data_IF_161058530508
#
_entry.id   IF_161058530508
#
_cell.length_a   1.000
_cell.length_b   1.000
_cell.length_c   1.000
_cell.angle_alpha   90.00
_cell.angle_beta   90.00
_cell.angle_gamma   90.00
#
_symmetry.space_group_name_H-M   'P 1'
#
loop_
_entity.id
_entity.type
_entity.pdbx_description
1 polymer ?
#
# COMPACT_ATOMS: atom_id res chain seq x y z
N UNK A 1 -35.46 26.14 -39.70
CA UNK A 1 -34.35 24.83 -39.70
C UNK A 1 -32.91 25.38 -39.45
N UNK A 2 -32.83 24.67 -38.49
CA UNK A 2 -31.10 25.26 -37.79
C UNK A 2 -30.16 23.97 -38.37
N UNK A 3 -29.32 24.19 -39.14
CA UNK A 3 -28.27 23.86 -39.17
C UNK A 3 -27.09 23.71 -38.37
N UNK A 4 -26.39 22.47 -37.95
CA UNK A 4 -25.35 22.23 -37.44
C UNK A 4 -24.05 21.72 -38.16
N UNK A 5 -22.86 22.22 -38.05
CA UNK A 5 -21.70 21.92 -38.65
C UNK A 5 -21.28 20.65 -38.62
N UNK A 6 -20.26 19.81 -39.02
CA UNK A 6 -20.09 18.19 -38.82
C UNK A 6 -18.64 18.58 -37.99
N UNK A 7 -18.11 18.06 -36.99
CA UNK A 7 -17.17 17.77 -35.88
C UNK A 7 -16.39 16.53 -37.02
N UNK A 8 -15.04 17.39 -36.85
CA UNK A 8 -13.31 17.00 -37.71
C UNK A 8 -13.21 15.42 -36.67
N UNK A 9 -13.11 14.51 -37.86
CA UNK A 9 -12.28 13.50 -37.55
C UNK A 9 -10.81 13.93 -37.34
N UNK A 10 -9.93 13.67 -36.62
CA UNK A 10 -8.45 13.49 -36.69
C UNK A 10 -7.97 12.41 -36.15
N UNK A 11 -7.69 11.60 -37.15
CA UNK A 11 -6.91 10.31 -36.76
C UNK A 11 -5.53 10.73 -37.35
N UNK A 12 -4.62 10.51 -36.10
CA UNK A 12 -3.06 10.54 -36.19
C UNK A 12 -2.46 9.25 -36.57
N UNK A 13 -2.44 8.45 -37.38
CA UNK A 13 -1.75 7.35 -37.36
C UNK A 13 -0.06 8.36 -37.32
N UNK A 14 0.86 7.91 -37.16
CA UNK A 14 2.14 8.02 -37.01
C UNK A 14 2.98 6.59 -36.73
N UNK A 15 4.10 6.25 -37.75
CA UNK A 15 5.07 5.06 -38.42
C UNK A 15 5.87 5.04 -36.74
N UNK A 16 6.38 3.41 -36.68
CA UNK A 16 7.44 2.90 -35.68
C UNK A 16 8.98 3.74 -36.95
N UNK A 17 9.89 4.29 -35.62
CA UNK A 17 11.01 4.62 -36.53
C UNK A 17 11.90 4.86 -35.32
N UNK A 18 13.10 4.31 -34.84
CA UNK A 18 14.33 4.89 -34.13
C UNK A 18 14.56 5.05 -32.99
N UNK A 19 15.38 4.41 -32.11
CA UNK A 19 16.09 4.55 -30.94
C UNK A 19 16.69 5.75 -31.17
N UNK A 20 16.66 6.89 -30.78
CA UNK A 20 17.92 7.73 -30.13
C UNK A 20 17.41 8.17 -28.99
N UNK A 21 18.33 8.40 -28.54
CA UNK A 21 18.20 8.54 -26.79
C UNK A 21 17.88 10.09 -26.39
N UNK A 22 16.68 10.29 -25.87
CA UNK A 22 16.14 11.26 -25.19
C UNK A 22 16.80 12.08 -24.12
N UNK A 23 17.55 12.83 -23.81
CA UNK A 23 18.17 13.56 -22.58
C UNK A 23 16.93 13.87 -21.95
N UNK A 24 16.58 13.55 -21.15
CA UNK A 24 15.59 14.21 -19.86
C UNK A 24 16.44 15.43 -18.97
N UNK A 25 16.31 16.47 -19.39
CA UNK A 25 16.56 17.46 -17.70
C UNK A 25 16.26 17.40 -16.94
N UNK A 26 16.86 17.14 -15.84
CA UNK A 26 16.74 16.35 -14.01
C UNK A 26 16.65 18.34 -13.78
N UNK A 27 15.27 18.63 -13.61
CA UNK A 27 15.08 19.90 -13.22
C UNK A 27 14.80 19.32 -11.20
N UNK A 28 15.75 19.85 -10.75
CA UNK A 28 15.60 19.22 -9.52
C UNK A 28 14.58 19.89 -8.55
N UNK A 29 13.22 19.38 -8.35
CA UNK A 29 12.25 20.09 -7.30
C UNK A 29 13.04 19.63 -5.91
N UNK A 30 13.47 20.73 -5.43
CA UNK A 30 13.74 20.43 -4.29
C UNK A 30 12.93 20.43 -2.70
N UNK A 31 12.09 19.09 -2.69
CA UNK A 31 11.15 19.12 -1.97
C UNK A 31 11.84 19.47 0.21
N UNK A 32 11.01 20.29 0.63
CA UNK A 32 11.62 21.06 2.04
C UNK A 32 11.30 19.55 3.20
N UNK A 33 12.05 18.95 3.20
CA UNK A 33 11.85 17.63 4.35
C UNK A 33 11.50 18.84 5.50
N UNK A 34 10.63 18.72 6.14
CA UNK A 34 10.36 19.46 7.70
C UNK A 34 10.71 18.59 8.42
N UNK A 35 11.62 19.11 9.13
CA UNK A 35 12.69 18.93 10.68
C UNK A 35 11.59 18.55 12.03
N UNK A 36 11.73 17.87 12.06
CA UNK A 36 11.86 17.25 14.01
C UNK A 36 11.39 15.89 14.21
N UNK A 37 11.86 15.06 14.10
CA UNK A 37 12.64 14.58 15.13
C UNK A 37 14.17 13.40 14.72
N UNK A 38 15.37 14.30 15.23
CA UNK A 38 16.65 14.08 14.93
C UNK A 38 16.93 13.43 15.58
N UNK A 39 17.10 11.72 15.84
CA UNK A 39 18.04 10.87 16.04
C UNK A 39 19.13 10.76 15.35
N UNK A 40 20.27 11.32 15.68
CA UNK A 40 21.46 11.20 15.06
C UNK A 40 21.49 10.04 14.08
N UNK A 41 22.34 10.45 12.54
CA UNK A 41 21.88 9.87 11.36
C UNK A 41 23.16 8.69 11.21
N UNK A 42 24.02 8.99 12.50
CA UNK A 42 25.31 7.98 12.57
C UNK A 42 24.89 6.99 13.66
N UNK A 43 24.02 6.96 14.50
CA UNK A 43 23.52 5.80 15.63
C UNK A 43 22.66 4.66 14.07
N UNK A 44 22.32 4.97 13.28
CA UNK A 44 21.01 4.11 12.88
C UNK A 44 22.04 3.67 11.80
N UNK A 45 23.10 3.41 11.31
CA UNK A 45 23.74 2.89 10.33
C UNK A 45 24.24 1.46 10.76
N UNK A 46 23.86 0.91 12.48
CA UNK A 46 24.48 -0.60 12.38
C UNK A 46 23.19 -1.34 12.35
N UNK A 47 23.61 -1.98 11.58
CA UNK A 47 23.07 -3.16 10.79
C UNK A 47 22.18 -4.10 12.00
N UNK A 48 21.07 -3.75 11.87
CA UNK A 48 20.16 -4.97 12.64
C UNK A 48 19.99 -6.15 12.41
N UNK A 49 20.33 -7.03 12.66
CA UNK A 49 19.85 -8.53 12.57
C UNK A 49 18.25 -8.76 12.96
N UNK A 50 18.05 -10.08 12.53
CA UNK A 50 16.45 -10.24 12.74
C UNK A 50 16.29 -10.06 14.77
N UNK A 51 16.99 -10.44 15.61
CA UNK A 51 16.96 -10.45 16.87
C UNK A 51 17.20 -9.22 17.33
N UNK A 52 17.71 -8.32 16.07
CA UNK A 52 17.97 -6.78 16.44
C UNK A 52 16.60 -5.87 15.94
N UNK A 53 15.70 -6.27 14.92
CA UNK A 53 14.50 -5.69 14.45
C UNK A 53 13.36 -5.96 15.44
N UNK A 54 13.20 -7.19 15.99
CA UNK A 54 12.17 -7.17 17.31
C UNK A 54 12.46 -6.18 18.41
N UNK A 55 14.02 -6.41 18.60
CA UNK A 55 14.35 -5.85 20.07
C UNK A 55 14.59 -3.74 19.55
N UNK A 56 14.65 -3.58 18.43
CA UNK A 56 14.33 -2.02 18.19
C UNK A 56 12.76 -1.88 17.88
N UNK A 57 11.57 -2.76 17.07
CA UNK A 57 10.26 -2.54 17.17
C UNK A 57 9.52 -2.28 18.98
N UNK A 58 10.21 -2.96 19.89
CA UNK A 58 9.74 -3.31 21.16
C UNK A 58 10.15 -2.43 21.99
N UNK A 59 11.67 -1.66 22.15
CA UNK A 59 12.41 -1.41 23.02
C UNK A 59 12.29 0.34 22.42
N UNK A 60 12.64 0.56 21.07
CA UNK A 60 13.16 2.00 20.39
C UNK A 60 12.01 2.80 19.59
N UNK A 61 11.27 1.88 18.76
CA UNK A 61 10.14 2.00 18.21
C UNK A 61 8.52 1.89 19.35
N UNK A 62 8.55 1.11 20.50
CA UNK A 62 8.27 1.01 21.45
C UNK A 62 6.60 0.53 20.86
N UNK A 63 6.19 0.12 20.40
CA UNK A 63 5.27 -1.00 19.73
C UNK A 63 4.52 -1.89 20.79
N UNK A 64 3.37 -1.14 20.75
CA UNK A 64 2.00 -2.30 22.41
C UNK A 64 1.58 -3.13 21.20
N UNK A 65 1.95 -4.14 21.34
CA UNK A 65 1.25 -5.43 20.42
C UNK A 65 0.17 -5.82 21.04
N UNK A 66 -0.33 -5.22 22.16
CA UNK A 66 -2.15 -5.37 22.77
C UNK A 66 -2.43 -4.40 21.83
N UNK A 67 -2.14 -3.72 21.24
CA UNK A 67 -3.28 -2.83 20.12
C UNK A 67 -3.90 -4.15 19.20
N UNK A 68 -2.82 -5.14 18.74
CA UNK A 68 -3.10 -6.12 17.81
C UNK A 68 -4.02 -7.46 17.59
N UNK A 69 -4.57 -7.41 17.17
CA UNK A 69 -5.28 -9.09 17.10
C UNK A 69 -5.70 -9.48 15.81
N UNK A 70 -5.06 -10.40 15.44
CA UNK A 70 -6.00 -10.89 13.97
C UNK A 70 -7.09 -11.90 14.59
N UNK A 71 -8.20 -11.44 13.48
CA UNK A 71 -9.36 -11.81 13.81
C UNK A 71 -9.92 -12.89 12.52
N UNK A 72 -10.01 -14.23 13.08
CA UNK A 72 -10.66 -14.92 11.88
C UNK A 72 -11.22 -14.70 10.36
N UNK A 73 -11.33 -14.90 10.02
CA UNK A 73 -11.73 -14.80 8.41
C UNK A 73 -11.80 -15.22 7.54
N UNK A 74 -13.26 -15.80 6.71
CA UNK A 74 -13.24 -16.48 5.28
C UNK A 74 -13.08 -15.67 4.40
N UNK A 75 -11.81 -16.27 3.85
CA UNK A 75 -11.66 -15.49 2.39
C UNK A 75 -12.14 -16.14 1.31
N UNK A 76 -12.11 -14.99 0.17
CA UNK A 76 -12.96 -16.01 -1.02
C UNK A 76 -12.57 -14.92 -1.97
N UNK A 77 -11.76 -15.43 -2.67
CA UNK A 77 -10.87 -15.02 -3.89
C UNK A 77 -11.47 -15.50 -5.09
N UNK A 78 -11.98 -14.24 -6.13
CA UNK A 78 -12.64 -14.92 -7.33
C UNK A 78 -11.97 -13.68 -8.52
N UNK A 79 -11.49 -14.76 -10.02
CA UNK A 79 -11.04 -14.14 -10.81
C UNK A 79 -11.94 -14.14 -12.08
N UNK A 80 -12.78 -13.16 -12.98
CA UNK A 80 -13.44 -13.80 -13.98
C UNK A 80 -12.91 -12.77 -15.08
N UNK A 81 -12.88 -12.65 -16.43
CA UNK A 81 -12.37 -12.02 -17.46
C UNK A 81 -13.36 -12.46 -18.74
N UNK A 82 -13.23 -11.27 -19.28
CA UNK A 82 -14.56 -11.16 -20.41
C UNK A 82 -13.50 -11.27 -22.09
N UNK A 83 -14.49 -11.72 -23.19
CA UNK A 83 -13.89 -11.82 -24.27
C UNK A 83 -12.77 -10.02 -24.75
N UNK A 84 -12.84 -9.24 -23.72
CA UNK A 84 -12.29 -8.24 -24.63
C UNK A 84 -10.73 -7.62 -23.57
N UNK A 85 -10.84 -9.22 -23.45
CA UNK A 85 -9.34 -9.00 -22.27
C UNK A 85 -9.31 -8.29 -20.46
N UNK A 86 -10.68 -8.07 -20.41
CA UNK A 86 -10.63 -6.99 -19.21
C UNK A 86 -10.95 -8.31 -18.12
N UNK A 87 -9.47 -8.08 -17.08
CA UNK A 87 -10.20 -8.89 -15.59
C UNK A 87 -10.31 -8.10 -14.97
N UNK A 88 -11.84 -8.40 -13.71
CA UNK A 88 -11.18 -8.29 -12.59
C UNK A 88 -10.99 -9.44 -11.43
N UNK A 89 -10.39 -8.78 -10.79
CA UNK A 89 -10.17 -9.39 -9.37
C UNK A 89 -11.01 -8.93 -8.28
N UNK A 90 -11.50 -9.96 -7.69
CA UNK A 90 -12.58 -9.91 -6.60
C UNK A 90 -11.70 -10.76 -4.96
N UNK A 91 -11.65 -9.74 -3.69
CA UNK A 91 -11.61 -10.41 -2.84
C UNK A 91 -12.12 -10.58 -1.85
N UNK A 92 -12.60 -10.94 -1.27
CA UNK A 92 -13.63 -11.12 0.16
C UNK A 92 -13.23 -11.47 1.31
N UNK A 93 -12.97 -10.59 2.36
CA UNK A 93 -12.92 -10.91 3.66
C UNK A 93 -14.14 -10.57 4.84
N UNK A 94 -14.40 -12.08 5.28
CA UNK A 94 -15.52 -12.14 5.98
C UNK A 94 -15.63 -12.26 7.14
N UNK A 95 -15.88 -11.45 8.41
CA UNK A 95 -15.82 -12.11 9.85
C UNK A 95 -17.67 -11.70 10.20
N UNK A 96 -17.79 -11.76 11.16
CA UNK A 96 -18.65 -11.41 12.22
C UNK A 96 -19.15 -10.06 12.49
N UNK A 97 -18.32 -9.28 12.51
CA UNK A 97 -18.20 -7.86 12.02
C UNK A 97 -18.18 -6.57 11.72
N UNK A 98 -17.27 -7.47 10.57
CA UNK A 98 -16.89 -6.74 8.75
C UNK A 98 -16.82 -8.06 8.05
N UNK A 99 -17.14 -7.41 6.55
CA UNK A 99 -16.83 -7.67 5.82
C UNK A 99 -15.98 -6.47 4.97
N UNK A 100 -14.80 -6.98 4.51
CA UNK A 100 -14.14 -6.46 3.50
C UNK A 100 -13.80 -6.81 2.22
N UNK A 101 -14.65 -5.75 1.19
CA UNK A 101 -14.37 -6.37 -0.07
C UNK A 101 -13.50 -5.47 -1.18
N UNK A 102 -12.54 -5.78 -1.72
CA UNK A 102 -11.53 -5.74 -2.53
C UNK A 102 -11.87 -6.20 -4.08
N UNK A 103 -11.78 -4.65 -4.79
CA UNK A 103 -12.17 -5.46 -6.06
C UNK A 103 -11.24 -4.44 -7.66
N UNK A 104 -10.39 -5.05 -7.83
CA UNK A 104 -9.60 -4.59 -8.71
C UNK A 104 -9.88 -5.10 -10.47
N UNK A 105 -10.14 -4.21 -11.25
CA UNK A 105 -10.58 -4.53 -12.19
C UNK A 105 -10.05 -3.36 -13.56
N UNK A 106 -9.15 -3.90 -14.96
CA UNK A 106 -8.16 -3.62 -15.63
C UNK A 106 -8.16 -4.46 -17.07
N UNK A 107 -7.83 -4.21 -17.82
CA UNK A 107 -7.01 -5.38 -18.74
C UNK A 107 -5.48 -5.92 -18.54
N UNK A 108 -5.60 -7.16 -18.82
CA UNK A 108 -4.44 -8.15 -19.08
C UNK A 108 -3.21 -7.45 -19.14
N UNK A 109 -2.74 -6.08 -19.86
CA UNK A 109 -1.65 -5.60 -19.88
C UNK A 109 -1.32 -4.66 -19.03
N UNK A 110 -2.29 -4.31 -18.13
CA UNK A 110 -2.22 -3.37 -16.79
C UNK A 110 -2.41 -2.00 -17.42
N UNK A 111 -2.65 -1.60 -18.50
CA UNK A 111 -2.60 0.12 -19.38
C UNK A 111 -3.65 0.68 -18.64
N UNK A 112 -4.99 0.43 -17.70
CA UNK A 112 -5.94 0.97 -17.46
C UNK A 112 -6.40 0.27 -16.73
N UNK A 113 -6.28 0.38 -15.13
CA UNK A 113 -7.26 0.03 -13.82
C UNK A 113 -7.58 0.37 -12.90
N UNK A 114 -8.63 0.20 -11.99
CA UNK A 114 -8.99 0.66 -11.03
C UNK A 114 -8.93 -0.22 -9.99
N UNK A 115 -8.71 0.40 -8.37
CA UNK A 115 -9.13 -0.24 -7.40
C UNK A 115 -10.45 0.10 -6.85
N UNK A 116 -11.31 -0.67 -6.12
CA UNK A 116 -12.55 -0.23 -5.62
C UNK A 116 -12.46 -1.05 -4.15
N UNK A 117 -12.74 -0.46 -2.86
CA UNK A 117 -12.68 -1.33 -1.36
C UNK A 117 -14.35 -1.01 -1.39
N UNK A 118 -14.84 -1.60 -0.49
CA UNK A 118 -16.18 -1.87 0.03
C UNK A 118 -15.83 -2.35 2.07
N UNK A 119 -16.81 -1.80 2.89
CA UNK A 119 -16.59 -2.36 4.59
C UNK A 119 -18.05 -2.17 4.75
N UNK A 120 -18.76 -3.58 4.91
CA UNK A 120 -19.93 -3.64 5.19
C UNK A 120 -20.60 -2.56 3.69
N UNK A 121 -20.61 -3.24 2.21
CA UNK A 121 -20.75 -2.92 1.46
C UNK A 121 -20.98 -1.77 1.49
N UNK A 122 -20.08 -0.92 2.10
CA UNK A 122 -20.51 1.06 2.27
C UNK A 122 -18.78 0.98 1.67
N UNK A 123 -19.24 1.84 0.05
CA UNK A 123 -17.55 2.26 -0.84
C UNK A 123 -16.74 2.85 0.67
N UNK A 124 -15.02 2.74 0.38
CA UNK A 124 -14.19 3.59 1.19
C UNK A 124 -13.55 4.03 -0.19
N UNK A 125 -13.05 5.34 0.36
CA UNK A 125 -11.99 5.52 -0.84
C UNK A 125 -10.96 5.78 0.25
N UNK A 126 -9.76 5.84 -0.77
CA UNK A 126 -8.29 5.22 -1.15
C UNK A 126 -7.56 6.92 -0.78
N UNK A 127 -6.89 6.95 0.51
CA UNK A 127 -6.06 8.11 1.14
C UNK A 127 -4.77 8.38 0.67
N UNK A 128 -3.89 8.98 0.62
CA UNK A 128 -2.15 8.94 0.69
C UNK A 128 -1.61 9.10 1.92
N UNK A 129 -1.20 8.47 2.56
CA UNK A 129 -0.30 8.51 3.43
C UNK A 129 0.79 10.00 3.22
N UNK A 130 0.53 10.91 4.65
CA UNK A 130 0.95 11.89 5.27
C UNK A 130 0.31 13.07 4.01
N UNK A 131 -0.36 12.99 2.70
CA UNK A 131 -0.93 13.88 2.45
C UNK A 131 -1.99 14.32 2.70
N UNK A 132 -3.01 12.87 2.40
CA UNK A 132 -4.41 13.01 3.37
C UNK A 132 -4.83 13.12 1.65
N UNK A 133 -4.74 13.22 0.69
CA UNK A 133 -5.43 13.60 -0.84
C UNK A 133 -6.05 12.07 -0.81
N UNK A 134 -6.87 12.11 -2.03
CA UNK A 134 -7.42 10.66 -2.14
C UNK A 134 -6.98 10.69 -3.07
N UNK A 135 -6.64 9.21 -3.76
CA UNK A 135 -5.83 8.42 -4.37
C UNK A 135 -6.56 7.17 -5.18
N UNK A 136 -5.81 6.68 -6.41
CA UNK A 136 -6.50 5.47 -7.13
C UNK A 136 -6.36 4.00 -6.39
N UNK A 137 -6.11 3.74 -5.00
CA UNK A 137 -5.79 2.57 -4.35
C UNK A 137 -4.91 1.98 -5.14
N UNK A 138 -4.25 0.85 -4.17
CA UNK A 138 -3.13 0.10 -4.39
C UNK A 138 -2.63 -0.81 -5.78
N UNK A 139 -3.59 -1.10 -6.72
CA UNK A 139 -3.45 -1.55 -7.89
C UNK A 139 -3.99 -2.96 -8.08
N UNK A 140 -3.39 -3.97 -8.34
CA UNK A 140 -3.42 -5.37 -7.96
C UNK A 140 -2.37 -5.93 -7.26
N UNK A 141 -3.31 -6.23 -6.05
CA UNK A 141 -2.71 -7.13 -5.05
C UNK A 141 -3.76 -8.34 -4.98
N UNK A 142 -2.71 -9.15 -5.15
CA UNK A 142 -2.32 -10.79 -4.55
C UNK A 142 -2.45 -11.08 -2.51
N UNK A 143 -3.57 -11.57 -2.47
CA UNK A 143 -3.46 -11.64 -1.09
C UNK A 143 -3.54 -12.97 -0.29
N UNK A 144 -3.44 -14.02 -1.54
CA UNK A 144 -3.00 -15.58 -1.05
C UNK A 144 -4.59 -16.28 -0.21
N UNK A 145 -4.31 -17.16 -0.29
CA UNK A 145 -5.53 -18.13 0.58
C UNK A 145 -5.69 -18.23 2.17
N UNK A 146 -6.87 -18.08 2.75
CA UNK A 146 -6.83 -17.93 4.09
C UNK A 146 -6.01 -16.95 5.08
N UNK A 147 -5.99 -15.38 4.62
CA UNK A 147 -5.55 -14.60 4.84
C UNK A 147 -6.51 -14.09 6.05
N UNK A 148 -5.98 -13.76 7.29
CA UNK A 148 -6.60 -13.65 8.38
C UNK A 148 -6.74 -11.68 8.35
N UNK A 149 -7.58 -10.91 8.69
CA UNK A 149 -8.06 -9.18 8.99
C UNK A 149 -7.03 -9.45 10.17
N UNK A 150 -6.06 -8.23 9.96
CA UNK A 150 -5.70 -7.35 11.29
C UNK A 150 -6.94 -6.71 12.09
N UNK A 151 -6.61 -6.53 13.33
CA UNK A 151 -7.61 -5.36 13.97
C UNK A 151 -6.64 -5.13 14.82
N UNK A 152 -6.51 -3.18 14.88
CA UNK A 152 -5.77 -2.50 15.38
C UNK A 152 -6.72 -1.45 16.47
N UNK A 153 -6.58 -1.63 17.64
CA UNK A 153 -7.53 -1.45 18.84
C UNK A 153 -6.76 0.09 19.33
N UNK A 154 -7.26 0.78 19.38
CA UNK A 154 -7.32 2.26 20.41
C UNK A 154 -8.54 2.79 20.98
N UNK A 155 -8.21 3.45 22.10
CA UNK A 155 -9.58 3.64 22.82
C UNK A 155 -10.63 4.30 22.15
N UNK A 156 -10.45 5.17 20.59
CA UNK A 156 -11.51 6.08 19.88
C UNK A 156 -11.04 5.63 18.54
N UNK A 157 -10.20 4.77 18.44
CA UNK A 157 -10.24 4.53 16.85
C UNK A 157 -9.78 2.89 16.80
N UNK A 158 -10.48 2.17 15.87
CA UNK A 158 -10.02 0.82 14.85
C UNK A 158 -9.50 1.18 13.64
N UNK A 159 -8.83 0.10 13.45
CA UNK A 159 -7.74 0.20 11.86
C UNK A 159 -8.18 -1.53 11.35
N UNK A 160 -8.59 -1.92 10.76
CA UNK A 160 -8.60 -3.35 10.08
C UNK A 160 -7.89 -3.19 8.69
N UNK A 161 -6.54 -4.25 9.04
CA UNK A 161 -5.81 -4.32 8.42
C UNK A 161 -6.12 -5.44 7.42
N UNK A 162 -5.78 -5.70 5.96
CA UNK A 162 -5.28 -6.93 5.45
C UNK A 162 -4.32 -6.68 4.35
N UNK A 163 -3.20 -7.34 4.37
CA UNK A 163 -2.34 -7.69 3.76
C UNK A 163 -1.90 -8.39 2.49
N UNK A 164 -1.02 -8.27 1.67
CA UNK A 164 -1.22 -8.75 0.13
C UNK A 164 -0.02 -8.40 -0.69
N UNK A 165 0.27 -9.13 -1.64
CA UNK A 165 1.91 -9.03 -2.29
C UNK A 165 0.81 -8.16 -4.16
N UNK A 166 1.87 -7.67 -4.43
CA UNK A 166 1.19 -6.66 -5.85
C UNK A 166 1.24 -8.19 -6.74
N UNK A 167 0.39 -8.42 -7.55
CA UNK A 167 0.37 -9.22 -8.29
C UNK A 167 1.06 -9.39 -9.66
N UNK A 168 1.80 -10.77 -9.72
CA UNK A 168 2.32 -10.70 -10.89
C UNK A 168 3.83 -9.90 -11.05
N UNK A 169 4.19 -9.30 -9.79
CA UNK A 169 5.65 -8.56 -9.44
C UNK A 169 6.60 -10.25 -9.47
N UNK A 170 7.48 -9.77 -10.05
CA UNK A 170 8.88 -10.28 -10.30
C UNK A 170 10.29 -10.05 -9.03
N UNK A 171 11.19 -11.08 -8.98
CA UNK A 171 11.83 -10.55 -8.50
C UNK A 171 12.10 -10.32 -6.86
N UNK A 172 12.68 -9.07 -6.70
CA UNK A 172 12.44 -8.49 -5.11
C UNK A 172 11.07 -7.53 -5.32
N UNK A 173 10.70 -7.25 -6.06
CA UNK A 173 9.06 -6.39 -6.18
C UNK A 173 8.09 -7.61 -5.61
N UNK A 174 8.59 -8.87 -5.61
CA UNK A 174 7.63 -10.00 -4.92
C UNK A 174 7.59 -9.94 -3.49
N UNK A 175 8.74 -9.47 -3.10
CA UNK A 175 8.65 -9.13 -1.18
C UNK A 175 8.30 -8.30 -0.57
N UNK A 176 7.59 -7.32 -1.86
CA UNK A 176 7.02 -6.00 -1.49
C UNK A 176 5.72 -6.37 -0.72
N UNK A 177 5.29 -6.45 0.95
CA UNK A 177 4.22 -6.58 1.16
C UNK A 177 3.29 -5.54 1.40
N UNK A 178 2.32 -4.86 0.80
CA UNK A 178 1.07 -4.45 1.02
C UNK A 178 -0.05 -4.18 1.77
N UNK A 179 -0.10 -3.64 2.21
CA UNK A 179 -1.42 -3.66 3.24
C UNK A 179 -2.47 -2.10 3.25
N UNK A 180 -4.11 -2.83 3.23
CA UNK A 180 -5.12 -1.87 3.29
C UNK A 180 -5.22 -1.94 4.37
N UNK A 181 -4.88 -0.43 5.10
CA UNK A 181 -5.65 -0.43 6.13
C UNK A 181 -6.07 0.70 6.78
N UNK A 182 -7.75 0.36 6.59
CA UNK A 182 -9.02 1.16 6.77
C UNK A 182 -9.47 1.51 8.34
N UNK A 183 -9.56 2.72 8.48
CA UNK A 183 -9.69 3.75 9.72
C UNK A 183 -11.71 3.38 9.66
N UNK A 184 -11.91 2.47 10.32
CA UNK A 184 -13.46 1.95 11.18
C UNK A 184 -14.27 2.60 11.99
N UNK A 185 -13.38 3.44 12.16
CA UNK A 185 -14.31 4.55 13.48
C UNK A 185 -15.03 5.53 13.18
N UNK A 186 -14.18 5.76 11.51
CA UNK A 186 -14.86 7.48 11.21
C UNK A 186 -15.74 7.27 10.13
N UNK A 187 -16.35 8.32 10.16
CA UNK A 187 -17.75 8.10 8.64
C UNK A 187 -17.38 9.78 8.27
N UNK A 188 -17.12 9.60 7.38
CA UNK A 188 -16.71 8.48 6.25
C UNK A 188 -15.68 7.59 6.27
N UNK A 189 -15.71 6.74 6.27
CA UNK A 189 -14.19 5.48 6.21
C UNK A 189 -13.25 5.92 5.63
N UNK A 190 -12.03 5.61 5.84
CA UNK A 190 -11.30 6.24 5.12
C UNK A 190 -9.86 4.99 5.00
N UNK A 191 -9.62 4.68 3.59
CA UNK A 191 -8.35 3.47 3.52
C UNK A 191 -7.07 4.13 3.39
N UNK A 192 -6.35 3.16 4.02
CA UNK A 192 -4.83 3.79 3.23
C UNK A 192 -4.00 2.76 2.91
N UNK A 193 -3.35 3.20 1.91
CA UNK A 193 -2.06 1.82 1.38
C UNK A 193 -0.67 1.79 2.00
N UNK A 194 -0.05 0.96 2.85
CA UNK A 194 1.02 1.50 3.12
C UNK A 194 1.59 0.23 2.78
N UNK A 195 3.07 -0.29 2.73
CA UNK A 195 3.97 -0.99 2.57
C UNK A 195 5.24 -1.26 3.05
N UNK A 196 6.10 -2.48 3.23
CA UNK A 196 6.98 -2.83 3.82
C UNK A 196 7.74 -3.87 3.13
N UNK A 197 9.04 -4.72 3.40
CA UNK A 197 9.04 -6.33 2.95
C UNK A 197 8.53 -7.13 4.03
N UNK A 198 8.28 -7.94 3.38
CA UNK A 198 7.94 -9.39 3.96
C UNK A 198 8.60 -9.77 4.92
N UNK A 199 10.06 -10.00 4.79
CA UNK A 199 11.19 -11.00 4.86
C UNK A 199 12.17 -9.59 5.19
N UNK A 200 11.97 -9.82 6.52
CA UNK A 200 11.80 -9.96 8.26
C UNK A 200 10.57 -8.86 8.25
N UNK A 201 9.86 -7.78 7.68
CA UNK A 201 9.05 -7.34 7.78
C UNK A 201 7.27 -7.24 8.35
N UNK A 202 7.30 -6.81 9.03
CA UNK A 202 5.85 -6.74 9.05
C UNK A 202 4.79 -5.17 9.04
N UNK A 203 3.83 -5.46 9.55
CA UNK A 203 3.34 -3.75 9.73
C UNK A 203 3.00 -3.30 11.20
N UNK A 204 4.04 -2.34 11.79
CA UNK A 204 3.93 -2.14 13.11
C UNK A 204 3.46 -0.72 12.98
N UNK A 205 2.31 -0.90 13.61
CA UNK A 205 1.36 0.44 13.67
C UNK A 205 1.33 0.65 14.90
N UNK A 206 1.67 2.28 15.36
CA UNK A 206 1.54 3.07 16.51
C UNK A 206 0.87 4.53 16.51
N UNK A 207 -0.01 4.99 17.21
CA UNK A 207 -0.29 6.27 17.62
C UNK A 207 0.54 6.85 18.23
N UNK A 208 0.89 8.37 18.20
CA UNK A 208 2.14 8.70 18.90
C UNK A 208 1.13 9.94 19.69
N UNK A 209 1.99 10.59 20.60
CA UNK A 209 0.91 11.52 21.55
C UNK A 209 0.20 12.65 20.97
N UNK A 210 0.35 12.88 19.38
CA UNK A 210 -0.23 13.82 19.27
C UNK A 210 -1.50 13.24 18.68
N UNK A 211 -1.45 11.78 18.50
CA UNK A 211 -2.78 11.22 18.01
C UNK A 211 -2.48 10.88 16.41
N UNK A 212 -1.19 10.81 15.98
CA UNK A 212 -1.20 10.61 14.34
C UNK A 212 -0.50 9.37 14.76
N UNK A 213 -1.29 8.59 13.26
CA UNK A 213 -0.94 7.48 13.01
C UNK A 213 0.41 7.01 12.08
N UNK A 214 1.40 6.05 12.82
CA UNK A 214 2.06 6.22 12.14
C UNK A 214 2.66 4.35 12.24
N UNK A 215 3.39 4.12 11.27
CA UNK A 215 3.84 2.86 11.12
C UNK A 215 5.61 2.54 11.10
N UNK A 216 6.36 1.33 11.25
CA UNK A 216 7.17 1.00 10.52
C UNK A 216 7.25 0.52 9.36
N UNK A 217 7.95 1.12 8.39
CA UNK A 217 8.00 0.45 7.26
C UNK A 217 10.23 0.06 7.31
N UNK A 218 9.92 -1.20 6.60
CA UNK A 218 11.69 -1.98 6.70
C UNK A 218 12.32 -2.11 5.49
N UNK A 219 13.75 -1.09 4.79
CA UNK A 219 14.27 -1.73 3.29
C UNK A 219 15.01 -2.50 3.72
N UNK A 220 14.85 -3.61 3.49
CA UNK A 220 16.78 -4.50 3.03
C UNK A 220 17.52 -3.99 2.15
N UNK A 221 18.86 -3.71 3.49
CA UNK A 221 20.07 -3.32 2.72
C UNK A 221 20.37 -5.16 2.04
N UNK A 222 21.36 -4.98 0.69
CA UNK A 222 21.53 -6.25 0.02
C UNK A 222 23.26 -6.25 -0.03
N UNK A 223 23.67 -7.14 0.20
CA UNK A 223 24.82 -7.36 -0.20
C UNK A 223 25.15 -7.84 -1.57
N UNK A 224 26.73 -8.21 -1.90
CA UNK A 224 27.12 -8.35 -3.58
C UNK A 224 26.56 -9.48 -3.92
N UNK A 225 26.01 -10.50 -2.73
CA UNK A 225 25.67 -11.92 -3.07
C UNK A 225 23.45 -11.94 -3.19
N UNK A 226 23.20 -10.69 -3.09
CA UNK A 226 21.72 -10.72 -2.88
C UNK A 226 21.53 -11.06 -1.29
N UNK A 227 21.91 -11.59 -0.57
CA UNK A 227 21.66 -11.47 0.72
C UNK A 227 21.01 -10.36 1.50
N UNK A 228 20.30 -10.27 2.62
CA UNK A 228 19.96 -9.33 3.23
C UNK A 228 21.55 -9.17 4.23
N UNK A 229 21.86 -7.66 3.72
CA UNK A 229 23.16 -7.73 5.01
C UNK A 229 22.61 -6.72 6.07
N UNK A 230 21.31 -6.00 6.00
CA UNK A 230 21.39 -5.17 6.97
C UNK A 230 19.63 -4.89 6.78
N UNK A 231 18.90 -4.33 7.99
CA UNK A 231 17.82 -3.76 7.64
C UNK A 231 17.66 -2.02 7.95
N UNK A 232 16.55 -1.34 7.41
CA UNK A 232 16.54 0.40 7.68
C UNK A 232 15.37 0.42 8.05
N UNK A 233 14.96 0.57 9.38
CA UNK A 233 13.59 1.00 9.88
C UNK A 233 13.45 2.53 9.40
N UNK A 234 12.16 2.84 8.74
CA UNK A 234 11.55 4.42 8.64
C UNK A 234 10.16 4.19 9.15
N UNK A 235 10.19 5.38 9.75
CA UNK A 235 8.75 6.05 10.48
C UNK A 235 7.98 6.77 9.29
N UNK A 236 7.13 5.88 8.96
CA UNK A 236 5.98 6.90 8.22
C UNK A 236 4.69 7.36 9.24
N UNK A 237 4.34 8.42 8.51
CA UNK A 237 2.89 9.07 9.36
C UNK A 237 2.03 8.57 8.04
N UNK A 238 1.18 8.07 8.31
CA UNK A 238 -0.37 7.86 7.78
C UNK A 238 -1.58 9.00 8.09
N UNK A 239 -1.51 9.76 8.69
CA UNK A 239 -2.50 10.17 9.41
C UNK A 239 -2.40 11.49 10.25
N UNK A 240 -2.19 12.19 10.18
CA UNK A 240 -1.81 13.85 11.05
C UNK A 240 -2.67 14.34 11.99
#
# INVERSE_FOLDING_TARGET
MKFFPPALFILFLMACGGAEHAHIPTDSVTISRSKDVIADEDEYEKAYGLDDLDRYVYKEYGYDSTRFKLIPTKSTITSQSDESDHVQYTAEFNNKDYQLKFIWSGTEDGDSSASQLFVNNKPVKFYDPGTNNEATGPGELDFGVDVQMGLYSWPSRNYLLVSGQARGAQGRFRSILYGILVNVSTNPMRAYVISTYEDPGDFYLKMNNHQQLTYLSCTPELGESGTVDSLHPHLEIIEK
#
